data_IF_226978155612
#
_entry.id   IF_226978155612
#
_cell.length_a   1.000
_cell.length_b   1.000
_cell.length_c   1.000
_cell.angle_alpha   90.00
_cell.angle_beta   90.00
_cell.angle_gamma   90.00
#
_symmetry.space_group_name_H-M   'P 1'
#
loop_
_entity.id
_entity.type
_entity.pdbx_description
1 polymer ?
#
# COMPACT_ATOMS: atom_id res chain seq x y z
N UNK A 1 14.13 5.29 1.48
CA UNK A 1 15.06 4.48 2.52
C UNK A 1 15.78 3.23 1.38
N UNK A 2 17.06 2.81 1.94
CA UNK A 2 17.41 1.76 1.37
C UNK A 2 16.60 0.30 1.10
N UNK A 3 15.33 0.56 1.67
CA UNK A 3 14.51 -0.63 2.06
C UNK A 3 13.57 -0.61 0.57
N UNK A 4 13.69 0.28 0.19
CA UNK A 4 12.86 0.83 -1.52
C UNK A 4 12.74 -0.72 -2.38
N UNK A 5 12.09 -1.36 -2.76
CA UNK A 5 12.11 -1.83 -3.80
C UNK A 5 11.53 -1.96 -4.79
N UNK A 6 12.27 -1.93 -6.26
CA UNK A 6 11.59 -1.60 -7.44
C UNK A 6 11.88 -3.19 -8.21
N UNK A 7 10.25 -2.85 -9.23
CA UNK A 7 10.30 -4.06 -10.13
C UNK A 7 11.05 -3.61 -11.33
N UNK A 8 12.10 -4.41 -11.36
CA UNK A 8 13.41 -4.34 -12.31
C UNK A 8 13.48 -5.32 -13.19
N UNK A 9 13.58 -5.06 -15.07
CA UNK A 9 13.77 -6.71 -15.56
C UNK A 9 15.54 -6.19 -15.65
N UNK A 10 15.61 -7.54 -15.35
CA UNK A 10 17.12 -7.65 -15.67
C UNK A 10 17.61 -8.55 -16.86
N UNK A 11 18.84 -8.26 -17.31
CA UNK A 11 19.20 -8.87 -18.46
C UNK A 11 20.87 -10.31 -18.37
N UNK A 12 20.37 -11.28 -18.48
CA UNK A 12 21.52 -12.07 -18.00
C UNK A 12 21.84 -12.32 -19.63
N UNK A 13 23.10 -11.78 -19.73
CA UNK A 13 24.03 -12.11 -21.11
C UNK A 13 24.84 -13.33 -21.17
N UNK A 14 23.98 -14.79 -22.00
CA UNK A 14 25.15 -15.82 -21.87
C UNK A 14 26.03 -15.71 -23.01
N UNK A 15 26.28 -14.51 -23.21
CA UNK A 15 27.38 -14.21 -24.81
C UNK A 15 26.78 -15.22 -25.61
N UNK A 16 27.27 -14.88 -27.53
CA UNK A 16 26.92 -15.03 -28.63
C UNK A 16 26.99 -16.41 -28.67
N UNK A 17 27.93 -17.26 -28.00
CA UNK A 17 28.00 -18.64 -28.14
C UNK A 17 26.95 -19.49 -27.64
N UNK A 18 26.35 -18.83 -26.48
CA UNK A 18 25.36 -19.63 -25.37
C UNK A 18 23.86 -19.44 -25.06
N UNK A 19 23.14 -18.84 -26.54
CA UNK A 19 22.02 -18.49 -26.56
C UNK A 19 21.54 -17.22 -26.24
N UNK A 20 22.15 -16.16 -26.69
CA UNK A 20 22.37 -14.54 -26.74
C UNK A 20 21.83 -13.78 -25.09
N UNK A 21 20.64 -12.99 -24.93
CA UNK A 21 19.92 -12.77 -23.87
C UNK A 21 18.72 -12.74 -23.46
N UNK A 22 18.70 -13.47 -21.92
CA UNK A 22 17.40 -13.65 -21.39
C UNK A 22 16.79 -12.45 -20.15
N UNK A 23 16.09 -12.22 -20.48
CA UNK A 23 15.00 -11.17 -19.18
C UNK A 23 14.45 -11.79 -18.08
N UNK A 24 14.63 -11.62 -17.44
CA UNK A 24 13.62 -11.97 -16.10
C UNK A 24 13.34 -10.84 -15.38
N UNK A 25 11.63 -10.52 -14.72
CA UNK A 25 11.48 -9.54 -13.57
C UNK A 25 11.93 -9.50 -12.89
N UNK A 26 12.62 -9.13 -11.35
CA UNK A 26 12.61 -9.08 -10.31
C UNK A 26 12.27 -7.76 -9.15
N UNK A 27 12.41 -7.93 -8.15
CA UNK A 27 12.09 -7.31 -6.92
C UNK A 27 13.73 -6.71 -6.53
N UNK A 28 14.21 -5.40 -6.86
CA UNK A 28 15.66 -5.47 -6.81
C UNK A 28 15.39 -3.81 -5.22
N UNK A 29 16.28 -4.09 -4.09
CA UNK A 29 16.05 -3.24 -3.17
C UNK A 29 16.98 -1.92 -4.27
N UNK A 30 16.41 -0.82 -3.52
CA UNK A 30 17.41 0.53 -4.15
C UNK A 30 19.04 0.57 -3.81
N UNK A 31 19.58 -0.27 -3.06
CA UNK A 31 20.99 -0.63 -2.46
C UNK A 31 21.43 -1.57 -2.97
N UNK A 32 20.63 -2.59 -4.24
CA UNK A 32 21.27 -2.93 -4.81
C UNK A 32 21.19 -2.16 -7.04
N UNK A 33 20.46 -1.36 -7.05
CA UNK A 33 20.39 -0.31 -8.15
C UNK A 33 21.97 0.10 -8.12
N UNK A 34 22.20 0.17 -9.68
CA UNK A 34 23.60 0.66 -9.23
C UNK A 34 23.62 2.38 -9.28
N UNK A 35 24.40 2.85 -8.63
CA UNK A 35 24.71 4.07 -8.72
C UNK A 35 25.59 4.80 -10.10
N UNK A 36 24.33 4.96 -10.61
CA UNK A 36 24.83 5.56 -11.93
C UNK A 36 23.78 5.03 -13.44
N UNK A 37 23.64 5.93 -14.45
CA UNK A 37 23.03 5.71 -15.24
C UNK A 37 24.24 4.37 -16.82
N UNK A 38 24.00 3.43 -16.01
CA UNK A 38 24.26 2.53 -17.03
C UNK A 38 23.18 1.65 -17.20
N UNK A 39 22.76 2.32 -18.54
CA UNK A 39 21.44 2.25 -19.89
C UNK A 39 21.37 0.46 -20.13
N UNK A 40 22.41 -0.22 -19.99
CA UNK A 40 22.38 -1.70 -20.69
C UNK A 40 21.50 -3.04 -20.10
N UNK A 41 21.75 -2.70 -19.17
CA UNK A 41 21.51 -4.42 -18.66
C UNK A 41 19.92 -4.61 -17.42
N UNK A 42 19.27 -3.17 -17.20
CA UNK A 42 18.18 -3.21 -16.48
C UNK A 42 17.11 -1.94 -16.77
N UNK A 43 15.75 -2.56 -17.02
CA UNK A 43 14.62 -1.90 -17.28
C UNK A 43 13.60 -1.61 -16.03
N UNK A 44 13.67 0.03 -14.98
CA UNK A 44 12.63 -0.16 -14.23
C UNK A 44 11.24 -0.16 -14.79
N UNK A 45 10.12 -0.81 -14.64
CA UNK A 45 8.99 -0.94 -15.52
C UNK A 45 8.26 0.50 -14.23
N UNK A 46 7.94 1.12 -14.82
CA UNK A 46 7.03 2.28 -14.61
C UNK A 46 5.49 1.60 -14.81
N UNK A 47 5.36 0.98 -15.75
CA UNK A 47 3.89 0.50 -16.22
C UNK A 47 4.33 -1.22 -16.57
N UNK A 48 3.22 -2.08 -15.27
CA UNK A 48 3.38 -3.06 -15.86
C UNK A 48 2.76 -3.26 -16.87
N UNK A 49 2.91 -4.78 -17.25
CA UNK A 49 1.68 -5.45 -18.59
C UNK A 49 0.27 -5.31 -17.90
N UNK A 50 -0.99 -4.96 -19.19
CA UNK A 50 -2.28 -4.89 -18.82
C UNK A 50 -2.67 -6.47 -17.75
N UNK A 51 -2.65 -5.75 -16.34
CA UNK A 51 -2.98 -7.29 -15.72
C UNK A 51 -4.21 -7.69 -16.11
N UNK A 52 -4.68 -8.75 -16.82
CA UNK A 52 -6.11 -9.06 -17.03
C UNK A 52 -7.10 -8.99 -15.87
N UNK A 53 -7.90 -8.30 -15.65
CA UNK A 53 -8.91 -7.62 -14.93
C UNK A 53 -9.17 -8.56 -14.02
N UNK A 54 -8.82 -9.48 -13.33
CA UNK A 54 -9.36 -10.33 -12.05
C UNK A 54 -10.14 -9.50 -11.46
N UNK A 55 -11.22 -8.64 -11.98
CA UNK A 55 -11.75 -7.96 -10.89
C UNK A 55 -12.57 -8.57 -9.82
N UNK A 56 -12.55 -7.97 -8.16
CA UNK A 56 -13.60 -7.92 -7.48
C UNK A 56 -12.88 -8.62 -6.23
N UNK A 57 -12.01 -8.94 -6.15
CA UNK A 57 -11.23 -9.53 -4.47
C UNK A 57 -11.01 -8.27 -3.49
N UNK A 58 -11.02 -7.07 -4.07
CA UNK A 58 -10.43 -5.57 -3.45
C UNK A 58 -11.52 -4.89 -3.70
N UNK A 59 -11.81 -3.88 -3.15
CA UNK A 59 -12.63 -2.27 -3.61
C UNK A 59 -11.18 -1.19 -2.96
N UNK A 60 -11.95 -0.72 -3.92
CA UNK A 60 -11.15 0.90 -3.79
C UNK A 60 -10.55 1.20 -3.10
N UNK A 61 -11.26 1.55 -2.05
CA UNK A 61 -11.22 2.18 -0.48
C UNK A 61 -10.45 0.75 0.01
N UNK A 62 -10.27 -0.43 0.12
CA UNK A 62 -9.17 -1.34 0.58
C UNK A 62 -7.96 -0.80 0.21
N UNK A 63 -7.42 -0.50 -1.75
CA UNK A 63 -7.03 -0.34 -1.92
C UNK A 63 -6.00 0.74 -1.62
N UNK A 64 -6.74 1.86 -1.58
CA UNK A 64 -6.12 3.03 -0.78
C UNK A 64 -5.84 2.80 0.61
N UNK A 65 -6.84 2.51 1.31
CA UNK A 65 -6.00 2.15 2.75
C UNK A 65 -4.84 1.62 2.93
N UNK A 66 -4.28 -0.04 1.94
CA UNK A 66 -3.27 -0.56 1.41
C UNK A 66 -2.09 0.83 1.21
N UNK A 67 -2.58 1.66 0.09
CA UNK A 67 -1.82 2.75 0.14
C UNK A 67 -1.12 3.27 0.95
N UNK A 68 -1.98 4.18 1.65
CA UNK A 68 -1.37 4.80 3.02
C UNK A 68 -1.15 3.66 4.34
N UNK A 69 -1.23 2.42 4.59
CA UNK A 69 -0.32 1.49 5.99
C UNK A 69 0.94 1.63 4.99
N UNK A 70 1.05 1.47 3.43
CA UNK A 70 2.13 1.18 3.08
C UNK A 70 3.63 2.18 3.47
N UNK A 71 3.12 3.61 3.26
CA UNK A 71 3.97 4.60 3.40
C UNK A 71 3.73 5.17 5.18
N UNK A 72 2.36 5.59 5.58
CA UNK A 72 2.55 6.55 6.76
C UNK A 72 1.43 5.79 8.16
N UNK A 73 1.61 4.22 7.36
CA UNK A 73 0.26 4.10 8.62
C UNK A 73 1.75 2.88 9.29
N UNK A 74 0.85 2.29 10.19
CA UNK A 74 1.62 0.96 10.74
C UNK A 74 0.72 -0.25 11.41
N UNK A 75 0.86 -1.39 11.37
CA UNK A 75 0.24 -2.58 12.22
C UNK A 75 -0.15 -2.45 13.83
N UNK A 76 -0.94 -2.34 14.23
CA UNK A 76 -1.38 -2.59 15.39
C UNK A 76 -2.11 -3.87 16.47
N UNK A 77 -1.53 -4.40 17.23
CA UNK A 77 -2.39 -5.28 17.71
C UNK A 77 -2.94 -5.09 19.75
N UNK A 78 -3.73 -5.89 19.80
CA UNK A 78 -4.27 -5.11 21.09
C UNK A 78 -5.16 -6.90 21.59
N UNK A 79 -4.01 -7.12 22.80
CA UNK A 79 -4.68 -8.18 23.30
C UNK A 79 -6.10 -7.98 24.06
N UNK A 80 -7.13 -8.73 23.66
CA UNK A 80 -8.43 -8.38 24.48
C UNK A 80 -8.49 -8.79 25.73
N UNK A 81 -8.06 -8.55 27.05
CA UNK A 81 -8.00 -9.36 28.51
C UNK A 81 -8.79 -10.25 28.94
N UNK A 82 -10.61 -9.77 27.97
CA UNK A 82 -11.45 -11.06 28.86
C UNK A 82 -11.59 -12.09 27.96
N UNK A 83 -10.50 -12.35 26.72
CA UNK A 83 -11.03 -13.55 25.91
C UNK A 83 -9.35 -14.07 25.23
N UNK A 84 -8.57 -13.27 25.70
CA UNK A 84 -7.06 -13.80 25.62
C UNK A 84 -6.84 -13.37 23.57
N UNK A 85 -8.12 -13.07 23.13
CA UNK A 85 -7.67 -12.50 21.61
C UNK A 85 -6.93 -11.58 21.22
N UNK A 86 -6.20 -12.11 20.19
CA UNK A 86 -5.42 -10.84 19.81
C UNK A 86 -6.04 -10.10 18.60
N UNK A 87 -6.71 -8.86 18.67
CA UNK A 87 -7.48 -8.00 17.77
C UNK A 87 -6.72 -7.16 16.83
N UNK A 88 -6.36 -7.52 15.83
CA UNK A 88 -5.40 -6.78 14.49
C UNK A 88 -6.01 -5.78 13.86
N UNK A 89 -4.93 -4.77 13.83
CA UNK A 89 -5.86 -2.84 13.17
C UNK A 89 -4.84 -2.22 12.55
N UNK A 90 -4.93 -1.39 11.99
CA UNK A 90 -4.48 -0.38 11.61
C UNK A 90 -4.57 1.24 12.11
N UNK A 91 -3.19 1.44 12.04
CA UNK A 91 -2.77 3.05 13.08
C UNK A 91 -2.47 3.64 11.94
N UNK A 92 -2.89 4.83 11.67
CA UNK A 92 -2.61 6.24 10.38
C UNK A 92 -2.46 7.22 11.32
N UNK A 93 -1.07 8.02 11.30
CA UNK A 93 -0.80 9.11 11.96
C UNK A 93 -0.76 10.27 11.23
N UNK A 94 -1.21 11.51 11.11
CA UNK A 94 -0.51 12.38 10.02
C UNK A 94 -1.02 14.37 10.91
N UNK A 95 0.18 14.61 10.17
CA UNK A 95 0.41 16.03 10.90
C UNK A 95 -0.49 16.77 9.81
N UNK A 96 -1.73 17.64 10.61
CA UNK A 96 -2.92 18.89 10.10
C UNK A 96 -2.32 19.69 9.88
N UNK A 97 -0.98 19.97 10.41
CA UNK A 97 -0.05 21.76 10.27
C UNK A 97 0.35 21.19 9.44
N UNK A 98 1.20 19.98 8.91
CA UNK A 98 2.32 20.18 8.01
C UNK A 98 1.34 19.60 6.77
N UNK A 99 0.21 18.74 6.78
CA UNK A 99 -0.20 17.58 6.02
C UNK A 99 -1.59 17.94 5.75
N UNK A 100 -2.38 18.94 5.49
CA UNK A 100 -3.48 19.31 5.42
C UNK A 100 -4.83 18.33 4.69
N UNK A 101 -3.93 18.33 3.00
CA UNK A 101 -4.73 17.52 2.23
C UNK A 101 -4.31 15.97 2.44
N UNK A 102 -3.76 15.29 3.15
CA UNK A 102 -3.42 14.12 3.49
C UNK A 102 -4.51 13.94 4.12
N UNK A 103 -4.25 14.64 5.50
CA UNK A 103 -5.99 14.90 6.17
C UNK A 103 -6.95 14.55 5.56
N UNK A 104 -7.39 15.69 4.98
CA UNK A 104 -8.70 15.56 4.51
C UNK A 104 -9.21 14.21 3.49
N UNK A 105 -7.84 13.61 2.49
CA UNK A 105 -7.73 12.87 2.02
C UNK A 105 -8.17 11.87 2.57
N UNK A 106 -7.20 10.89 3.73
CA UNK A 106 -7.39 10.34 4.89
C UNK A 106 -8.64 10.37 5.16
N UNK A 107 -9.57 11.29 6.00
CA UNK A 107 -10.89 11.15 6.53
C UNK A 107 -11.76 11.28 5.45
N UNK A 108 -12.26 11.73 4.17
CA UNK A 108 -12.55 11.20 3.16
C UNK A 108 -12.49 9.36 2.95
N UNK A 109 -11.34 8.94 2.76
CA UNK A 109 -11.16 6.89 3.13
C UNK A 109 -12.29 6.77 4.01
N UNK A 110 -11.97 7.38 5.26
CA UNK A 110 -12.55 6.27 6.55
C UNK A 110 -14.10 6.37 6.29
N UNK A 111 -14.90 8.02 5.58
CA UNK A 111 -16.29 8.18 5.49
C UNK A 111 -16.55 7.11 4.61
N UNK A 112 -15.96 6.62 3.13
CA UNK A 112 -15.81 5.92 2.56
C UNK A 112 -16.40 4.70 2.95
N UNK A 113 -15.51 3.98 3.87
CA UNK A 113 -15.76 2.70 4.76
C UNK A 113 -17.24 2.83 5.51
N UNK A 114 -17.13 3.87 6.08
CA UNK A 114 -17.96 4.16 7.28
C UNK A 114 -19.44 4.23 6.20
N UNK A 115 -20.08 4.47 5.22
CA UNK A 115 -21.03 4.54 4.05
C UNK A 115 -21.23 3.44 3.49
N UNK A 116 -20.42 2.40 3.38
CA UNK A 116 -20.18 1.07 2.68
C UNK A 116 -21.07 0.26 3.93
N UNK A 117 -20.15 0.27 5.39
CA UNK A 117 -20.57 -0.40 6.32
C UNK A 117 -22.23 -0.17 6.73
N UNK A 118 -22.92 0.45 6.79
CA UNK A 118 -23.99 1.66 6.99
C UNK A 118 -24.47 1.18 6.05
N UNK A 119 -24.42 0.72 4.81
CA UNK A 119 -25.58 0.18 4.23
C UNK A 119 -25.99 -1.13 4.41
N UNK A 120 -25.04 -2.01 5.39
CA UNK A 120 -25.25 -3.38 5.45
C UNK A 120 -25.84 -3.69 6.98
N UNK A 121 -26.11 -2.14 7.83
CA UNK A 121 -26.36 -2.69 9.09
C UNK A 121 -27.21 -1.43 9.59
N UNK A 122 -28.36 -1.86 10.29
CA UNK A 122 -29.76 -1.07 11.18
C UNK A 122 -28.80 -0.04 11.88
N UNK A 123 -27.57 -0.10 12.45
CA UNK A 123 -26.65 0.70 13.09
C UNK A 123 -25.29 1.02 12.96
N UNK A 124 -25.23 2.82 13.07
CA UNK A 124 -24.10 3.44 12.47
C UNK A 124 -23.03 2.52 13.92
N UNK A 125 -21.67 1.64 13.30
CA UNK A 125 -20.90 1.13 13.64
C UNK A 125 -20.00 2.10 12.89
N UNK A 126 -19.01 3.32 13.75
CA UNK A 126 -18.08 3.86 12.95
C UNK A 126 -16.93 2.87 13.14
N UNK A 127 -16.12 1.98 11.68
CA UNK A 127 -15.10 1.38 11.72
C UNK A 127 -14.21 1.52 12.00
N UNK A 128 -13.92 2.89 12.44
CA UNK A 128 -12.75 3.49 12.55
C UNK A 128 -13.07 4.41 13.81
N UNK A 129 -11.63 4.76 14.48
CA UNK A 129 -11.85 5.67 15.42
C UNK A 129 -10.73 6.92 15.46
N UNK A 130 -11.26 8.17 14.72
CA UNK A 130 -10.72 9.61 14.77
C UNK A 130 -10.31 10.12 15.97
N UNK A 131 -9.01 10.44 16.25
CA UNK A 131 -8.04 11.31 17.61
C UNK A 131 -8.01 12.80 17.03
N UNK A 132 -7.97 13.31 17.46
CA UNK A 132 -7.53 14.62 17.46
C UNK A 132 -6.65 14.89 18.69
N UNK A 133 -5.08 15.50 18.59
CA UNK A 133 -4.13 15.41 19.41
C UNK A 133 -3.94 16.95 20.03
N UNK A 134 -4.49 17.90 19.82
CA UNK A 134 -4.57 19.26 19.80
C UNK A 134 -3.11 19.85 19.40
N UNK A 135 -2.25 19.27 19.06
CA UNK A 135 -0.84 19.56 18.34
C UNK A 135 -0.60 19.94 16.95
N UNK A 136 -1.64 19.78 16.24
CA UNK A 136 -1.85 19.34 14.78
C UNK A 136 -1.85 18.15 14.41
N UNK A 137 -1.55 17.10 15.06
CA UNK A 137 -1.42 15.61 14.56
C UNK A 137 -2.53 15.09 15.03
N UNK A 138 -3.56 14.28 14.29
CA UNK A 138 -4.76 13.84 13.66
C UNK A 138 -4.69 12.23 13.64
N UNK A 139 -5.35 11.26 14.46
CA UNK A 139 -4.69 9.93 13.93
C UNK A 139 -6.27 9.00 13.42
N UNK A 140 -6.30 8.01 13.27
CA UNK A 140 -7.28 7.23 13.03
C UNK A 140 -7.05 5.98 13.19
N UNK A 141 -7.51 5.04 13.75
CA UNK A 141 -7.24 3.43 14.37
C UNK A 141 -8.34 2.71 13.63
N UNK A 142 -7.87 1.57 13.02
CA UNK A 142 -9.52 0.26 12.75
C UNK A 142 -8.80 -0.92 12.81
N UNK A 143 -10.26 -1.48 13.70
CA UNK A 143 -10.28 -3.05 14.15
C UNK A 143 -11.16 -3.74 13.59
N UNK A 144 -11.41 -3.88 12.40
CA UNK A 144 -12.14 -5.05 11.94
C UNK A 144 -12.28 -6.12 10.60
N UNK A 145 -13.02 -6.53 9.94
CA UNK A 145 -12.68 -7.52 9.18
C UNK A 145 -11.90 -7.16 8.00
N UNK A 146 -12.05 -5.35 7.59
CA UNK A 146 -10.62 -5.13 6.46
C UNK A 146 -9.75 -5.41 7.14
N UNK A 147 -9.18 -4.67 7.89
CA UNK A 147 -8.05 -4.70 9.18
C UNK A 147 -7.59 -6.48 9.04
N UNK A 148 -8.02 -7.04 9.20
CA UNK A 148 -7.72 -8.32 9.39
C UNK A 148 -7.79 -8.86 7.93
N UNK A 149 -8.18 -8.93 6.84
CA UNK A 149 -7.77 -9.02 5.24
C UNK A 149 -7.09 -8.33 4.82
N UNK A 150 -6.38 -7.07 4.99
CA UNK A 150 -5.12 -6.79 4.40
C UNK A 150 -4.08 -7.00 5.74
N UNK A 151 -4.35 -7.49 6.85
CA UNK A 151 -2.85 -8.36 7.31
C UNK A 151 -2.72 -9.42 6.81
N UNK A 152 -3.83 -10.03 6.59
CA UNK A 152 -3.40 -11.67 5.93
C UNK A 152 -2.99 -11.51 4.75
N UNK A 153 -3.39 -10.41 4.13
CA UNK A 153 -2.73 -9.82 2.55
C UNK A 153 -0.94 -9.64 2.68
N UNK A 154 -0.59 -9.13 3.20
CA UNK A 154 0.34 -8.15 3.69
C UNK A 154 0.96 -8.26 4.74
N UNK A 155 1.70 -9.56 5.53
CA UNK A 155 1.44 -9.52 7.47
C UNK A 155 2.71 -8.59 7.96
N UNK A 156 3.79 -8.23 6.89
CA UNK A 156 4.99 -7.45 6.86
C UNK A 156 4.90 -6.40 6.15
N UNK A 157 3.74 -5.61 5.96
CA UNK A 157 3.68 -4.47 4.97
C UNK A 157 4.50 -4.81 3.98
N UNK A 158 4.67 -5.76 3.17
CA UNK A 158 5.90 -6.01 1.77
C UNK A 158 4.53 -6.24 0.76
N UNK A 159 4.64 -5.37 -0.51
CA UNK A 159 3.59 -5.78 -1.24
C UNK A 159 4.07 -7.14 -2.28
N UNK A 160 3.17 -8.29 -2.23
CA UNK A 160 3.04 -9.59 -3.12
C UNK A 160 3.03 -9.72 -4.41
N UNK A 161 3.60 -9.85 -5.19
CA UNK A 161 2.91 -10.58 -6.28
C UNK A 161 1.52 -10.95 -6.70
N UNK A 162 1.38 -11.81 -5.36
CA UNK A 162 0.03 -12.76 -5.27
C UNK A 162 -1.26 -10.84 -5.12
N UNK A 163 -0.97 -10.40 -4.25
CA UNK A 163 -1.79 -9.00 -4.12
C UNK A 163 -1.94 -8.21 -5.28
N UNK A 164 -0.62 -8.09 -5.91
CA UNK A 164 -0.83 -7.12 -6.94
C UNK A 164 -1.67 -7.96 -8.21
N UNK A 165 -1.55 -9.06 -8.31
CA UNK A 165 -2.22 -9.95 -9.40
C UNK A 165 -3.61 -9.83 -9.36
N UNK A 166 -4.31 -9.93 -8.11
CA UNK A 166 -5.54 -9.69 -7.51
C UNK A 166 -6.03 -8.02 -8.00
N UNK A 167 -5.27 -7.04 -8.47
CA UNK A 167 -5.67 -5.80 -8.51
C UNK A 167 -6.08 -5.57 -10.20
N UNK A 168 -7.05 -4.74 -10.38
CA UNK A 168 -6.88 -4.41 -11.78
C UNK A 168 -6.15 -2.92 -12.38
N UNK A 169 -5.84 -2.59 -13.26
CA UNK A 169 -4.87 -1.45 -13.78
C UNK A 169 -5.81 -0.20 -13.34
N UNK A 170 -6.54 0.00 -12.89
CA UNK A 170 -7.40 0.96 -12.13
C UNK A 170 -6.81 1.21 -10.81
N UNK A 171 -7.16 -0.37 -10.20
CA UNK A 171 -6.60 0.27 -8.45
C UNK A 171 -5.21 0.17 -8.33
N UNK A 172 -4.36 -0.82 -9.28
CA UNK A 172 -2.96 -0.64 -9.26
C UNK A 172 -2.35 0.92 -9.41
N UNK A 173 -3.10 1.37 -10.21
CA UNK A 173 -2.93 3.21 -10.18
C UNK A 173 -3.27 3.77 -9.12
N UNK A 174 -4.51 3.55 -8.37
CA UNK A 174 -4.78 4.45 -7.59
C UNK A 174 -3.96 3.90 -5.99
N UNK A 175 -3.44 2.54 -5.66
CA UNK A 175 -2.20 2.14 -4.95
C UNK A 175 -1.05 3.17 -5.05
N UNK A 176 -0.72 3.29 -6.39
CA UNK A 176 0.67 3.94 -6.78
C UNK A 176 0.99 5.41 -6.74
N UNK A 177 -0.56 6.08 -6.91
CA UNK A 177 -1.27 7.47 -6.79
C UNK A 177 -0.78 7.54 -4.77
N UNK A 178 -1.77 6.84 -4.27
CA UNK A 178 -1.66 6.93 -2.85
C UNK A 178 0.04 6.36 -2.13
N UNK A 179 0.43 5.64 -2.73
CA UNK A 179 1.83 5.81 -2.29
C UNK A 179 2.51 7.06 -2.60
N UNK A 180 2.66 7.25 -3.63
CA UNK A 180 2.78 8.99 -3.87
C UNK A 180 2.91 9.66 -2.85
N UNK A 181 1.35 10.13 -2.69
CA UNK A 181 1.01 11.29 -1.74
C UNK A 181 1.53 10.70 -0.04
N UNK A 182 1.84 9.58 0.13
CA UNK A 182 2.58 8.90 1.13
C UNK A 182 3.81 9.78 1.41
N UNK A 183 4.66 8.94 0.98
CA UNK A 183 6.18 9.12 0.58
C UNK A 183 6.70 9.65 -0.06
N UNK A 184 6.34 10.57 -1.10
CA UNK A 184 6.50 10.79 -2.33
C UNK A 184 6.96 12.07 -2.15
N UNK A 185 7.63 12.93 -2.68
CA UNK A 185 8.12 14.18 -2.01
C UNK A 185 8.19 14.75 -3.89
N UNK A 186 7.21 15.74 -4.20
CA UNK A 186 6.96 16.30 -5.90
C UNK A 186 8.55 17.26 -5.22
N UNK A 187 9.60 16.96 -5.87
CA UNK A 187 10.38 18.20 -6.70
C UNK A 187 9.44 19.32 -7.40
N UNK A 188 9.45 20.34 -6.44
CA UNK A 188 8.89 21.58 -7.20
C UNK A 188 9.71 22.22 -8.18
#
# INVERSE_FOLDING_TARGET
TPNHRWLVDRVIDHGPRNGGREWFTDFVSSSELPSGISTSNKRIHLTGDPVVQRGGKWLDHEVELVGWILTDGCYVARVLKKTGRTNRGIHLVQSNRANPEKVAKIDKLFKNFTDTISSFRDAPVLPFRRKDYGRGAVSWIMFNAVTNKIWGALPDKTLTPEFLSELSTAQLRLLYETMLLGDGSWDR
#
